data_IF_522589134133
#
_entry.id   IF_522589134133
#
_cell.length_a   1.000
_cell.length_b   1.000
_cell.length_c   1.000
_cell.angle_alpha   90.00
_cell.angle_beta   90.00
_cell.angle_gamma   90.00
#
_symmetry.space_group_name_H-M   'P 1'
#
loop_
_entity.id
_entity.type
_entity.pdbx_description
1 polymer ?
#
# COMPACT_ATOMS: atom_id res chain seq x y z
N UNK A 1 -10.47 -30.19 13.94
CA UNK A 1 -9.77 -29.36 14.40
C UNK A 1 -10.59 -28.35 13.26
N UNK A 2 -10.83 -27.46 13.60
CA UNK A 2 -11.95 -26.47 13.22
C UNK A 2 -10.78 -24.74 12.95
N UNK A 3 -10.64 -24.78 11.25
CA UNK A 3 -9.63 -23.96 10.56
C UNK A 3 -10.72 -22.91 10.77
N UNK A 4 -10.72 -21.32 11.33
CA UNK A 4 -11.10 -20.32 11.62
C UNK A 4 -10.29 -19.30 10.28
N UNK A 5 -11.61 -19.05 9.04
CA UNK A 5 -10.83 -18.47 8.13
C UNK A 5 -11.19 -16.83 8.21
N UNK A 6 -10.42 -15.75 8.61
CA UNK A 6 -10.86 -14.67 9.12
C UNK A 6 -10.06 -14.18 7.56
N UNK A 7 -11.13 -14.13 6.28
CA UNK A 7 -10.62 -13.35 5.14
C UNK A 7 -12.22 -11.93 4.67
N UNK A 8 -11.81 -11.26 4.85
CA UNK A 8 -12.12 -9.98 4.73
C UNK A 8 -12.35 -9.55 2.82
N UNK A 9 -13.13 -9.77 2.62
CA UNK A 9 -13.62 -9.37 0.88
C UNK A 9 -14.20 -8.08 0.48
N UNK A 10 -12.29 -7.97 -0.23
CA UNK A 10 -12.35 -6.17 -0.26
C UNK A 10 -12.23 -6.14 -2.31
N UNK A 11 -13.45 -5.45 -2.49
CA UNK A 11 -13.86 -5.32 -4.15
C UNK A 11 -12.96 -4.80 -4.72
N UNK A 12 -12.19 -5.43 -5.42
CA UNK A 12 -10.82 -5.28 -6.76
C UNK A 12 -11.58 -4.87 -7.88
N UNK A 13 -10.78 -3.90 -8.35
CA UNK A 13 -11.62 -3.99 -10.07
C UNK A 13 -10.14 -4.66 -10.71
N UNK A 14 -8.89 -4.46 -10.40
CA UNK A 14 -8.06 -5.45 -11.09
C UNK A 14 -7.62 -6.07 -9.76
N UNK A 15 -7.65 -7.37 -10.18
CA UNK A 15 -7.74 -8.72 -8.87
C UNK A 15 -5.47 -8.69 -9.05
N UNK A 16 -4.90 -8.67 -10.06
CA UNK A 16 -3.67 -8.71 -9.96
C UNK A 16 -3.08 -7.57 -9.69
N UNK A 17 -3.25 -6.47 -10.23
CA UNK A 17 -2.45 -5.03 -9.76
C UNK A 17 -3.10 -4.84 -8.70
N UNK A 18 -4.43 -5.28 -7.85
CA UNK A 18 -4.17 -5.10 -6.18
C UNK A 18 -3.35 -5.77 -5.38
N UNK A 19 -3.31 -7.19 -6.34
CA UNK A 19 -2.31 -8.43 -4.87
C UNK A 19 -0.69 -7.81 -5.25
N UNK A 20 -0.60 -6.93 -6.55
CA UNK A 20 0.68 -6.69 -6.42
C UNK A 20 1.04 -5.09 -5.41
N UNK A 21 -0.01 -4.69 -5.79
CA UNK A 21 0.11 -3.17 -4.40
C UNK A 21 0.49 -3.86 -2.88
N UNK A 22 -0.85 -4.91 -2.85
CA UNK A 22 -0.86 -5.48 -1.64
C UNK A 22 0.63 -5.94 -1.46
N UNK A 23 0.75 -7.04 -2.15
CA UNK A 23 2.19 -8.06 -1.76
C UNK A 23 3.66 -6.80 -1.27
N UNK A 24 3.61 -5.46 -2.35
CA UNK A 24 4.68 -4.42 -2.40
C UNK A 24 4.58 -3.70 -0.94
N UNK A 25 3.50 -3.36 -0.76
CA UNK A 25 2.92 -2.76 0.79
C UNK A 25 2.96 -3.21 1.83
N UNK A 26 2.97 -4.97 1.80
CA UNK A 26 3.35 -5.92 2.94
C UNK A 26 4.93 -5.67 3.07
N UNK A 27 5.66 -5.51 2.38
CA UNK A 27 7.39 -5.87 2.30
C UNK A 27 7.41 -4.38 2.89
N UNK A 28 6.98 -3.10 2.58
CA UNK A 28 7.43 -1.99 2.54
C UNK A 28 6.70 -1.88 4.82
N UNK A 29 5.74 -2.82 4.58
CA UNK A 29 5.27 -2.56 6.25
C UNK A 29 6.34 -3.24 7.12
N UNK A 30 7.14 -5.02 6.64
CA UNK A 30 7.35 -5.58 7.13
C UNK A 30 9.01 -5.30 7.89
N UNK A 31 9.41 -4.21 6.82
CA UNK A 31 11.10 -3.68 6.82
C UNK A 31 11.09 -2.34 7.54
N UNK A 32 9.38 -2.43 8.30
CA UNK A 32 9.22 -1.13 9.24
C UNK A 32 9.67 0.23 8.37
N UNK A 33 9.55 0.15 6.97
CA UNK A 33 9.85 1.87 6.42
C UNK A 33 8.91 2.34 6.84
N UNK A 34 8.78 3.76 6.91
CA UNK A 34 8.36 4.68 6.78
C UNK A 34 7.80 5.24 5.76
N UNK A 35 6.45 5.31 5.99
CA UNK A 35 5.30 5.71 4.60
C UNK A 35 4.22 6.81 4.76
N UNK A 36 3.74 7.25 3.85
CA UNK A 36 2.00 8.02 4.55
C UNK A 36 1.79 8.58 3.24
N UNK A 37 0.89 9.08 2.97
CA UNK A 37 -0.60 9.62 2.30
C UNK A 37 -0.41 10.57 1.27
N UNK A 38 0.48 11.43 1.59
CA UNK A 38 1.11 12.86 0.75
C UNK A 38 2.57 12.86 0.22
N UNK A 39 2.71 13.69 -0.34
CA UNK A 39 4.39 13.77 -0.83
C UNK A 39 4.99 14.57 0.71
N UNK A 40 4.23 14.99 1.05
CA UNK A 40 4.84 16.15 2.46
C UNK A 40 4.69 15.38 3.70
N UNK A 41 3.52 14.40 3.77
CA UNK A 41 3.06 13.65 5.31
C UNK A 41 3.77 12.66 5.12
N UNK A 42 4.68 12.16 4.75
CA UNK A 42 5.30 10.66 4.63
C UNK A 42 5.67 9.84 5.91
N UNK A 43 5.29 9.96 7.11
CA UNK A 43 5.42 9.33 7.99
C UNK A 43 3.89 9.12 8.81
N UNK A 44 2.45 9.48 8.21
CA UNK A 44 1.32 9.33 8.85
C UNK A 44 0.87 8.19 8.99
N UNK A 45 1.51 7.07 8.23
CA UNK A 45 1.06 5.39 8.34
C UNK A 45 0.19 5.26 7.50
N UNK A 46 -0.33 6.33 6.82
CA UNK A 46 -1.52 6.25 6.30
C UNK A 46 -1.38 5.74 4.11
N UNK A 47 -2.46 5.53 3.78
CA UNK A 47 -3.00 5.12 1.80
C UNK A 47 -3.69 6.41 1.83
N UNK A 48 -3.71 7.00 0.75
CA UNK A 48 -4.26 7.41 -0.13
C UNK A 48 -5.43 6.87 -1.40
N UNK A 49 -6.49 7.68 -1.54
CA UNK A 49 -7.39 6.51 -2.21
C UNK A 49 -7.88 7.20 -3.37
N UNK A 50 -7.28 8.93 -3.51
CA UNK A 50 -7.81 9.57 -4.71
C UNK A 50 -7.64 8.87 -6.18
N UNK A 51 -8.57 8.96 -6.86
CA UNK A 51 -8.44 8.57 -8.52
C UNK A 51 -9.17 7.24 -8.46
N UNK A 52 -9.89 6.86 -7.21
CA UNK A 52 -10.38 5.22 -7.70
C UNK A 52 -9.42 4.69 -6.99
N UNK A 53 -8.38 4.67 -7.01
CA UNK A 53 -6.85 3.80 -6.76
C UNK A 53 -6.58 4.27 -5.56
N UNK A 54 -5.21 3.02 -5.01
CA UNK A 54 -4.91 3.58 -3.51
C UNK A 54 -3.40 3.89 -3.90
N UNK A 55 -2.45 4.93 -3.58
CA UNK A 55 -1.39 5.35 -3.18
C UNK A 55 -0.62 5.70 -2.13
N UNK A 56 0.92 5.76 -1.88
CA UNK A 56 1.23 5.63 -0.64
C UNK A 56 2.63 5.71 -0.84
N UNK A 57 3.56 6.69 -0.56
CA UNK A 57 4.63 7.57 -0.25
C UNK A 57 5.20 6.85 0.43
N UNK A 58 6.81 6.56 0.14
CA UNK A 58 8.21 6.22 0.82
C UNK A 58 9.33 6.42 0.53
N UNK A 59 10.37 6.36 1.50
CA UNK A 59 12.16 7.04 0.70
C UNK A 59 12.55 5.04 1.09
N UNK A 60 13.07 5.59 -0.29
CA UNK A 60 14.56 4.58 -0.41
C UNK A 60 15.90 4.84 0.73
N UNK A 61 16.87 4.20 0.71
CA UNK A 61 17.85 4.41 1.74
C UNK A 61 18.43 5.71 1.51
N UNK A 62 18.32 6.46 0.10
CA UNK A 62 19.46 6.93 -0.41
C UNK A 62 18.37 8.65 -0.64
N UNK A 63 17.33 8.49 -0.31
CA UNK A 63 15.98 9.63 0.65
C UNK A 63 15.21 9.81 -0.67
N UNK A 64 15.30 9.18 -2.02
CA UNK A 64 14.42 9.54 -2.90
C UNK A 64 13.06 8.87 -2.60
N UNK A 65 11.96 9.97 -2.83
CA UNK A 65 10.53 9.46 -2.76
C UNK A 65 9.90 8.47 -4.10
N UNK A 66 9.21 7.98 -3.76
CA UNK A 66 8.91 7.08 -4.58
C UNK A 66 7.32 6.68 -4.50
N UNK A 67 6.61 6.98 -5.04
CA UNK A 67 5.75 6.93 -5.31
C UNK A 67 4.76 5.16 -5.53
N UNK A 68 4.43 4.21 -4.89
CA UNK A 68 3.46 2.86 -5.40
C UNK A 68 1.94 3.32 -5.39
N UNK A 69 1.77 3.37 -6.60
CA UNK A 69 -0.01 3.34 -7.13
C UNK A 69 -0.58 2.86 -8.05
N UNK A 70 -1.84 2.61 -7.69
CA UNK A 70 -2.70 1.61 -8.84
C UNK A 70 -3.90 2.95 -9.26
N UNK A 71 -3.94 3.03 -10.70
CA UNK A 71 -4.63 3.60 -11.28
C UNK A 71 -6.33 3.01 -11.44
N UNK A 72 -6.97 3.26 -11.53
CA UNK A 72 -8.44 2.99 -11.60
C UNK A 72 -8.87 2.42 -13.14
#
# INVERSE_FOLDING_TARGET
MTIELNHTIVPARDKVKSAEFDAIFGRIRTEGIPYGSETHSRDDMKINHRGGGRSVYFQDPNGHILELLTVA
#
